data_IF_702286881870
#
_entry.id   IF_702286881870
#
_cell.length_a   1.000
_cell.length_b   1.000
_cell.length_c   1.000
_cell.angle_alpha   90.00
_cell.angle_beta   90.00
_cell.angle_gamma   90.00
#
_symmetry.space_group_name_H-M   'P 1'
#
loop_
_entity.id
_entity.type
_entity.pdbx_description
1 polymer ?
#
# COMPACT_ATOMS: atom_id res chain seq x y z
N UNK A 1 -4.06 -18.92 1.06
CA UNK A 1 -3.74 -18.38 -0.57
C UNK A 1 -3.59 -16.99 0.00
N UNK A 2 -3.05 -15.93 -1.58
CA UNK A 2 -3.06 -14.73 -1.28
C UNK A 2 -4.38 -13.68 -0.99
N UNK A 3 -5.57 -14.45 -1.28
CA UNK A 3 -6.33 -13.62 -1.08
C UNK A 3 -6.96 -13.53 0.62
N UNK A 4 -6.63 -14.64 1.23
CA UNK A 4 -6.95 -15.14 2.66
C UNK A 4 -5.68 -14.24 3.56
N UNK A 5 -4.71 -14.07 3.14
CA UNK A 5 -3.61 -13.12 3.77
C UNK A 5 -3.87 -11.87 3.40
N UNK A 6 -4.49 -11.34 2.39
CA UNK A 6 -5.09 -10.02 1.77
C UNK A 6 -6.56 -9.84 2.66
N UNK A 7 -7.23 -10.59 2.80
CA UNK A 7 -8.36 -10.42 3.37
C UNK A 7 -7.73 -10.15 5.10
N UNK A 8 -6.95 -10.45 5.63
CA UNK A 8 -6.48 -10.59 7.05
C UNK A 8 -5.91 -9.17 7.57
N UNK A 9 -5.22 -9.04 6.28
CA UNK A 9 -4.41 -7.27 6.20
C UNK A 9 -5.37 -6.52 6.28
N UNK A 10 -6.66 -6.48 6.01
CA UNK A 10 -7.71 -5.73 5.01
C UNK A 10 -8.25 -5.22 6.62
N UNK A 11 -8.70 -6.29 7.54
CA UNK A 11 -8.91 -6.35 8.46
C UNK A 11 -7.48 -5.68 10.08
N UNK A 12 -6.64 -6.43 9.77
CA UNK A 12 -5.74 -5.64 10.46
C UNK A 12 -5.77 -4.01 10.49
N UNK A 13 -5.79 -3.37 8.91
CA UNK A 13 -5.54 -2.23 8.33
C UNK A 13 -6.99 -1.40 8.96
N UNK A 14 -7.93 -1.92 8.70
CA UNK A 14 -9.36 -1.48 9.50
C UNK A 14 -9.56 -1.38 11.06
N UNK A 15 -8.48 -1.75 11.75
CA UNK A 15 -8.16 -1.77 12.81
C UNK A 15 -6.99 -0.78 13.16
N UNK A 16 -6.78 0.01 12.17
CA UNK A 16 -5.36 0.57 12.21
C UNK A 16 -4.41 0.15 12.87
N UNK A 17 -4.18 -0.91 12.49
CA UNK A 17 -2.78 -2.12 13.19
C UNK A 17 -1.92 -2.18 11.82
N UNK A 18 -1.72 -0.80 11.30
CA UNK A 18 -0.74 -0.83 10.13
C UNK A 18 0.43 -1.76 10.46
N UNK A 19 0.71 -2.00 11.25
CA UNK A 19 2.52 -2.69 11.45
C UNK A 19 2.13 -4.28 11.15
N UNK A 20 0.97 -4.53 11.51
CA UNK A 20 0.20 -6.07 11.33
C UNK A 20 -0.19 -5.68 9.91
N UNK A 21 -0.89 -5.22 9.31
CA UNK A 21 -1.56 -4.85 7.87
C UNK A 21 0.06 -5.41 6.70
N UNK A 22 0.61 -4.38 7.28
CA UNK A 22 2.04 -4.60 6.24
C UNK A 22 2.47 -6.17 6.25
N UNK A 23 2.71 -6.28 7.66
CA UNK A 23 2.99 -8.10 7.39
C UNK A 23 2.07 -8.93 6.76
N UNK A 24 1.08 -8.88 6.94
CA UNK A 24 0.23 -9.84 5.89
C UNK A 24 -0.26 -9.43 4.78
N UNK A 25 0.18 -8.11 4.23
CA UNK A 25 0.13 -7.92 2.77
C UNK A 25 1.10 -8.38 1.59
N UNK A 26 2.36 -8.27 2.81
CA UNK A 26 3.85 -9.09 2.10
C UNK A 26 3.43 -9.98 1.59
N UNK A 27 2.67 -11.05 3.11
CA UNK A 27 2.72 -12.58 2.95
C UNK A 27 1.76 -12.58 1.82
N UNK A 28 0.43 -11.85 1.13
CA UNK A 28 -0.37 -11.61 -0.02
C UNK A 28 0.73 -11.86 -1.56
N UNK A 29 1.17 -10.50 -1.14
CA UNK A 29 2.23 -10.00 -2.27
C UNK A 29 3.09 -11.25 -2.93
N UNK A 30 4.20 -11.88 -1.91
CA UNK A 30 5.06 -13.05 -1.66
C UNK A 30 4.53 -14.38 -2.87
N UNK A 31 3.15 -14.51 -2.53
CA UNK A 31 2.15 -15.19 -2.92
C UNK A 31 1.68 -15.22 -4.27
N UNK A 32 1.03 -13.81 -4.50
CA UNK A 32 0.77 -13.11 -5.49
C UNK A 32 1.31 -12.13 -6.24
N UNK A 33 2.37 -11.90 -6.78
CA UNK A 33 2.88 -10.21 -6.88
C UNK A 33 1.51 -9.43 -8.07
N UNK A 34 1.17 -10.22 -8.60
CA UNK A 34 0.89 -9.57 -9.45
C UNK A 34 -1.49 -9.08 -8.98
N UNK A 35 -1.31 -9.37 -7.68
CA UNK A 35 -2.53 -8.38 -6.46
C UNK A 35 -1.53 -7.37 -6.02
N UNK A 36 -2.30 -6.04 -7.38
CA UNK A 36 -2.30 -5.06 -7.23
C UNK A 36 -2.89 -3.87 -6.40
N UNK A 37 -4.17 -5.40 -5.93
CA UNK A 37 -4.93 -4.27 -4.79
C UNK A 37 -4.33 -4.31 -3.31
N UNK A 38 -3.14 -6.21 -2.82
CA UNK A 38 -2.65 -5.94 -2.05
C UNK A 38 -1.66 -5.16 -1.82
N UNK A 39 -0.42 -5.11 -3.04
CA UNK A 39 0.52 -4.26 -3.26
C UNK A 39 -0.15 -2.54 -2.68
N UNK A 40 -1.17 -1.93 -3.31
CA UNK A 40 -2.17 -0.92 -3.26
C UNK A 40 -2.21 -0.28 -1.85
N UNK A 41 -2.79 -1.51 -0.84
CA UNK A 41 -3.22 -1.18 0.68
C UNK A 41 -2.05 -1.48 1.32
N UNK A 42 -0.88 -1.97 0.56
CA UNK A 42 0.00 -2.55 1.39
C UNK A 42 0.86 -0.82 1.14
N UNK A 43 0.76 -0.01 0.22
CA UNK A 43 1.73 1.47 0.38
C UNK A 43 0.67 2.15 1.73
N UNK A 44 -0.73 2.22 1.55
CA UNK A 44 -1.07 2.81 2.02
C UNK A 44 -1.27 2.71 3.83
N UNK A 45 -1.00 1.19 4.37
CA UNK A 45 -0.25 0.96 5.33
C UNK A 45 0.92 1.22 6.01
N UNK A 46 2.21 1.24 5.04
CA UNK A 46 3.25 2.44 5.11
C UNK A 46 2.67 3.98 5.06
N UNK A 47 2.01 4.39 4.45
CA UNK A 47 1.59 5.79 4.74
C UNK A 47 0.95 6.06 6.38
N UNK A 48 0.13 5.00 6.96
CA UNK A 48 -0.12 5.19 8.24
C UNK A 48 0.65 4.71 9.37
N UNK A 49 2.27 4.45 9.03
CA UNK A 49 3.38 4.10 10.07
C UNK A 49 4.19 4.80 9.26
N UNK A 50 3.93 6.54 8.52
CA UNK A 50 4.87 7.44 8.49
C UNK A 50 5.71 6.97 7.48
N UNK A 51 5.71 6.06 6.74
CA UNK A 51 6.99 5.16 6.25
C UNK A 51 7.06 5.80 4.54
N UNK A 52 6.84 6.88 4.30
CA UNK A 52 6.35 7.57 2.93
C UNK A 52 7.45 7.12 1.73
N UNK A 53 9.04 6.98 2.19
CA UNK A 53 9.60 6.94 1.17
C UNK A 53 9.28 5.32 0.61
N UNK A 54 9.19 4.17 1.45
CA UNK A 54 8.69 2.96 0.91
C UNK A 54 7.35 2.93 0.30
N UNK A 55 6.52 4.09 0.97
CA UNK A 55 4.95 3.51 -0.07
C UNK A 55 4.88 4.61 -1.16
N UNK A 56 6.14 5.27 -1.26
CA UNK A 56 5.99 6.37 -3.00
C UNK A 56 7.09 5.00 -3.41
N UNK A 57 7.74 4.40 -3.11
CA UNK A 57 8.28 3.45 -4.31
C UNK A 57 7.29 2.86 -4.77
N UNK A 58 6.19 1.93 -3.80
CA UNK A 58 5.44 0.83 -4.39
C UNK A 58 4.23 2.07 -5.20
N UNK A 59 3.87 3.16 -4.89
CA UNK A 59 3.01 3.78 -5.64
C UNK A 59 3.75 3.86 -6.68
N UNK A 60 4.88 4.88 -6.68
CA UNK A 60 5.57 4.77 -8.31
C UNK A 60 5.48 4.03 -8.71
N UNK A 61 5.85 2.75 -8.49
CA UNK A 61 5.90 1.15 -9.77
C UNK A 61 4.44 1.08 -9.89
N UNK A 62 3.30 1.06 -9.27
CA UNK A 62 2.15 0.84 -9.33
C UNK A 62 1.63 1.79 -10.53
N UNK A 63 2.00 3.18 -10.50
CA UNK A 63 1.15 3.92 -11.43
C UNK A 63 2.02 4.01 -12.82
N UNK A 64 3.47 3.16 -13.11
CA UNK A 64 3.90 3.04 -14.10
C UNK A 64 3.45 1.81 -15.06
N UNK A 65 2.40 0.77 -14.29
CA UNK A 65 1.70 0.15 -14.82
C UNK A 65 0.71 0.57 -14.97
N UNK A 66 -0.30 1.59 -14.24
CA UNK A 66 -1.92 2.36 -14.60
C UNK A 66 -1.54 3.66 -14.33
N UNK A 67 -0.73 4.22 -15.34
CA UNK A 67 -0.46 6.07 -15.12
C UNK A 67 -1.71 7.04 -15.16
N UNK A 68 -3.00 6.36 -15.33
CA UNK A 68 -4.16 7.76 -14.90
C UNK A 68 -4.92 6.45 -14.00
N UNK A 69 -4.44 6.06 -13.12
CA UNK A 69 -4.92 5.51 -12.11
C UNK A 69 -5.36 6.93 -10.60
N UNK A 70 -6.36 7.34 -10.46
CA UNK A 70 -6.72 8.67 -9.72
C UNK A 70 -6.25 8.02 -8.33
N UNK A 71 -6.20 7.08 -8.09
CA UNK A 71 -6.43 6.36 -6.28
C UNK A 71 -4.96 6.40 -6.02
N UNK A 72 -3.97 5.99 -6.83
CA UNK A 72 -2.72 6.47 -6.80
C UNK A 72 -2.19 7.58 -6.76
N UNK A 73 -2.15 8.26 -8.11
CA UNK A 73 -2.09 9.74 -7.74
C UNK A 73 -2.24 10.18 -6.05
N UNK A 74 -3.84 10.05 -5.95
CA UNK A 74 -3.81 11.10 -4.65
C UNK A 74 -3.46 10.61 -3.52
N UNK A 75 -2.91 8.89 -3.42
CA UNK A 75 -2.11 8.23 -2.52
C UNK A 75 -0.50 9.15 -2.53
N UNK A 76 0.12 9.31 -3.29
CA UNK A 76 1.46 10.41 -3.81
C UNK A 76 1.64 11.45 -3.69
N UNK A 77 0.36 11.99 -3.87
CA UNK A 77 0.03 13.42 -3.40
C UNK A 77 -0.51 13.75 -2.00
N UNK A 78 -0.86 12.57 -1.34
CA UNK A 78 -1.16 12.52 0.07
C UNK A 78 0.36 12.38 0.91
N UNK A 79 0.95 11.26 0.23
CA UNK A 79 2.59 11.25 0.50
C UNK A 79 3.62 12.19 0.96
N UNK A 80 3.38 13.18 0.01
CA UNK A 80 4.31 13.83 -0.33
C UNK A 80 3.86 15.41 0.84
N UNK A 81 2.59 15.84 0.49
CA UNK A 81 2.06 16.48 1.43
C UNK A 81 2.45 16.30 2.92
N UNK A 82 2.00 15.06 3.48
CA UNK A 82 2.85 14.30 4.74
C UNK A 82 4.21 14.55 5.11
N UNK A 83 4.98 14.66 3.74
CA UNK A 83 6.24 14.94 3.77
C UNK A 83 6.70 15.92 4.31
N UNK A 84 5.98 17.30 3.86
CA UNK A 84 6.25 18.51 3.73
C UNK A 84 6.92 19.12 2.71
N UNK A 85 6.72 17.79 1.31
CA UNK A 85 7.28 18.60 0.09
C UNK A 85 5.90 18.86 -1.16
N UNK A 86 5.49 20.26 -0.56
CA UNK A 86 4.84 20.78 -1.84
C UNK A 86 5.44 21.14 -3.12
#
# INVERSE_FOLDING_TARGET
MAGEYYNIANAYFDLEKYDKAVFYYNEAVKMDDSLTQARFNLALAYLGLRQNDTANDILLNLLKEDSKNTKIMASLAYSYHQQGKD
#
